data_IF_340930791557
#
_entry.id   IF_340930791557
#
_cell.length_a   1.000
_cell.length_b   1.000
_cell.length_c   1.000
_cell.angle_alpha   90.00
_cell.angle_beta   90.00
_cell.angle_gamma   90.00
#
_symmetry.space_group_name_H-M   'P 1'
#
loop_
_entity.id
_entity.type
_entity.pdbx_description
1 polymer ?
#
# COMPACT_ATOMS: atom_id res chain seq x y z
N UNK A 1 -12.09 -3.72 1.18
CA UNK A 1 -11.53 -5.30 1.38
C UNK A 1 -10.90 -5.21 -0.68
N UNK A 2 -9.45 -5.00 -0.43
CA UNK A 2 -8.95 -5.33 -1.70
C UNK A 2 -8.17 -6.49 -1.66
N UNK A 3 -7.33 -7.10 -2.76
CA UNK A 3 -6.76 -8.21 -3.11
C UNK A 3 -5.02 -7.75 -3.06
N UNK A 4 -4.61 -6.71 -3.16
CA UNK A 4 -3.14 -6.06 -3.83
C UNK A 4 -2.42 -6.23 -4.98
N UNK A 5 -3.62 -6.57 -5.94
CA UNK A 5 -3.18 -6.32 -6.91
C UNK A 5 -3.78 -4.73 -7.48
N UNK A 6 -2.59 -3.92 -8.05
CA UNK A 6 -2.62 -2.68 -8.46
C UNK A 6 -3.26 -3.09 -10.00
N UNK A 7 -4.85 -1.86 -10.15
CA UNK A 7 -4.87 -2.04 -11.60
C UNK A 7 -4.31 -0.85 -12.42
N UNK A 8 -3.89 0.50 -11.82
CA UNK A 8 -2.73 1.09 -12.66
C UNK A 8 -2.74 2.21 -11.50
N UNK A 9 -1.38 2.51 -11.47
CA UNK A 9 -1.11 4.16 -11.12
C UNK A 9 -1.65 4.92 -11.69
N UNK A 10 -2.43 6.12 -10.60
CA UNK A 10 -2.58 7.42 -10.70
C UNK A 10 -1.67 8.15 -10.78
N UNK A 11 -2.27 9.42 -10.66
CA UNK A 11 -1.18 10.34 -10.26
C UNK A 11 -2.22 11.78 -10.06
N UNK A 12 -1.36 12.55 -8.62
CA UNK A 12 -1.68 13.38 -7.79
C UNK A 12 -1.76 14.54 -8.50
N UNK A 13 -3.04 15.27 -8.62
CA UNK A 13 -2.88 16.26 -9.47
C UNK A 13 -3.51 17.64 -8.81
N UNK A 14 -4.05 17.38 -7.55
CA UNK A 14 -3.98 18.50 -6.68
C UNK A 14 -4.42 18.49 -5.50
N UNK A 15 -3.58 19.41 -4.14
CA UNK A 15 -3.56 19.17 -3.13
C UNK A 15 -4.07 20.11 -1.87
N UNK A 16 -5.00 20.05 -1.24
CA UNK A 16 -5.67 21.00 -0.82
C UNK A 16 -5.31 20.61 0.97
N UNK A 17 -4.37 21.57 1.23
CA UNK A 17 -4.47 21.43 3.15
C UNK A 17 -5.42 22.23 3.57
N UNK A 18 -6.29 21.74 4.97
CA UNK A 18 -6.89 22.63 5.58
C UNK A 18 -6.14 21.68 7.36
N UNK A 19 -7.22 22.76 8.26
CA UNK A 19 -6.47 22.28 9.81
C UNK A 19 -7.11 21.04 10.27
N UNK A 20 -7.92 20.38 9.46
CA UNK A 20 -8.91 19.37 9.57
C UNK A 20 -8.63 18.24 9.42
N UNK A 21 -8.06 18.53 7.61
CA UNK A 21 -7.69 17.16 6.59
C UNK A 21 -7.01 17.88 5.13
N UNK A 22 -6.56 16.72 4.43
CA UNK A 22 -5.84 16.83 3.59
C UNK A 22 -6.90 16.16 2.34
N UNK A 23 -7.42 16.91 1.37
CA UNK A 23 -8.18 16.23 0.15
C UNK A 23 -6.49 16.43 -0.94
N UNK A 24 -6.77 15.06 -1.60
CA UNK A 24 -6.36 14.81 -3.13
C UNK A 24 -6.80 14.83 -4.44
N UNK A 25 -6.50 15.44 -5.55
CA UNK A 25 -7.43 14.89 -6.54
C UNK A 25 -6.80 13.83 -7.16
N UNK A 26 -7.04 12.98 -7.61
CA UNK A 26 -6.34 11.84 -8.32
C UNK A 26 -6.51 11.81 -9.73
N UNK A 27 -5.93 12.00 -10.90
CA UNK A 27 -6.09 11.48 -12.21
C UNK A 27 -5.69 10.02 -12.27
N UNK A 28 -6.84 9.27 -12.97
CA UNK A 28 -6.92 7.74 -12.74
C UNK A 28 -7.56 7.24 -14.50
N UNK A 29 -7.65 6.22 -14.54
CA UNK A 29 -8.45 5.18 -15.56
C UNK A 29 -9.57 4.11 -15.57
N UNK A 30 -10.30 4.75 -13.74
CA UNK A 30 -11.67 4.47 -13.40
C UNK A 30 -12.47 4.78 -13.90
N UNK A 31 -13.40 4.48 -14.73
CA UNK A 31 -14.83 4.76 -15.17
C UNK A 31 -15.73 4.32 -14.54
N UNK A 32 -17.01 4.96 -13.84
CA UNK A 32 -18.02 4.54 -13.35
C UNK A 32 -17.49 5.20 -11.83
N UNK A 33 -17.43 5.85 -11.37
CA UNK A 33 -16.61 5.64 -9.89
C UNK A 33 -18.47 6.55 -9.14
N UNK A 34 -17.89 5.90 -7.64
CA UNK A 34 -19.60 6.68 -6.97
C UNK A 34 -18.94 7.19 -5.97
N UNK A 35 -19.82 8.02 -5.68
CA UNK A 35 -19.63 8.82 -4.48
C UNK A 35 -19.77 7.73 -2.87
N UNK A 36 -18.79 7.86 -2.14
CA UNK A 36 -18.84 6.84 -1.13
C UNK A 36 -17.78 5.65 -1.41
N UNK A 37 -17.23 5.28 -2.54
CA UNK A 37 -16.88 4.05 -3.25
C UNK A 37 -15.48 4.14 -2.37
N UNK A 38 -14.78 3.27 -1.99
CA UNK A 38 -13.24 2.80 -1.63
C UNK A 38 -12.24 2.29 -2.35
N UNK A 39 -11.66 3.36 -2.54
CA UNK A 39 -10.38 2.92 -3.37
C UNK A 39 -8.95 2.63 -2.74
N UNK A 40 -8.46 1.82 -2.58
CA UNK A 40 -6.79 1.71 -2.24
C UNK A 40 -5.88 3.11 -2.87
N UNK A 41 -5.07 3.94 -2.20
CA UNK A 41 -4.27 4.48 -2.97
C UNK A 41 -2.90 4.58 -1.81
N UNK A 42 -2.01 4.12 -2.94
CA UNK A 42 -0.99 2.93 -2.39
C UNK A 42 -1.09 2.12 -1.05
N UNK A 43 -2.21 1.80 -1.28
CA UNK A 43 -2.69 0.27 0.02
C UNK A 43 -3.83 1.58 1.44
N UNK A 44 -3.91 2.42 1.31
CA UNK A 44 -4.74 3.25 1.79
C UNK A 44 -6.14 3.50 1.05
N UNK A 45 -6.84 2.41 1.84
CA UNK A 45 -8.66 2.38 1.66
C UNK A 45 -8.85 4.13 1.79
N UNK A 46 -9.36 4.99 0.68
CA UNK A 46 -9.83 5.78 0.85
C UNK A 46 -11.26 6.27 0.31
N UNK A 47 -11.86 7.50 0.75
CA UNK A 47 -13.62 7.23 0.03
C UNK A 47 -13.46 8.33 -0.80
N UNK A 48 -14.39 7.99 -1.73
CA UNK A 48 -14.74 8.94 -2.95
C UNK A 48 -15.41 9.95 -2.23
N UNK A 49 -15.12 11.03 -2.73
CA UNK A 49 -15.60 12.18 -2.30
C UNK A 49 -16.30 12.86 -3.54
N UNK A 50 -15.79 13.04 -4.70
CA UNK A 50 -16.03 13.74 -5.51
C UNK A 50 -15.69 12.82 -6.58
N UNK A 51 -15.94 13.35 -8.04
CA UNK A 51 -15.75 12.53 -9.30
C UNK A 51 -15.74 13.45 -10.32
N UNK A 52 -14.67 13.59 -11.14
CA UNK A 52 -15.30 14.48 -12.49
C UNK A 52 -14.25 14.51 -13.59
N UNK A 53 -14.84 13.71 -14.81
CA UNK A 53 -13.71 13.12 -15.86
C UNK A 53 -13.25 11.65 -15.76
N UNK A 54 -11.59 11.87 -16.00
CA UNK A 54 -10.97 11.35 -15.36
C UNK A 54 -10.04 11.42 -14.11
N UNK A 55 -10.83 12.56 -13.34
CA UNK A 55 -10.42 12.46 -11.91
C UNK A 55 -11.32 11.78 -10.86
N UNK A 56 -10.85 11.86 -9.83
CA UNK A 56 -11.77 11.79 -8.19
C UNK A 56 -10.83 12.16 -7.13
N UNK A 57 -11.36 12.99 -6.33
CA UNK A 57 -10.73 13.17 -4.94
C UNK A 57 -11.26 12.34 -3.90
N UNK A 58 -10.40 12.63 -2.78
CA UNK A 58 -10.39 11.88 -1.38
C UNK A 58 -9.50 12.60 -0.30
N UNK A 59 -10.54 12.22 0.77
CA UNK A 59 -10.59 13.12 1.90
C UNK A 59 -8.91 12.00 3.24
N UNK A 60 -8.18 12.92 3.41
CA UNK A 60 -7.18 11.77 3.91
C UNK A 60 -7.31 12.48 5.56
N UNK A 61 -8.00 11.56 6.90
CA UNK A 61 -7.99 12.24 7.95
C UNK A 61 -5.89 12.28 8.39
N UNK A 62 -6.37 13.04 9.80
CA UNK A 62 -4.74 13.57 10.32
C UNK A 62 -4.21 12.51 11.12
N UNK A 63 -5.08 11.12 11.17
CA UNK A 63 -4.25 9.86 11.57
C UNK A 63 -3.58 9.21 10.39
N UNK A 64 -4.36 9.01 9.75
CA UNK A 64 -3.99 8.10 8.02
C UNK A 64 -2.26 9.02 7.79
N UNK A 65 -2.92 9.97 7.58
CA UNK A 65 -1.45 11.29 7.23
C UNK A 65 -0.47 10.59 8.33
N UNK A 66 -0.26 10.75 9.64
CA UNK A 66 0.21 10.00 10.05
C UNK A 66 1.04 8.42 10.36
N UNK A 67 0.57 8.04 9.89
CA UNK A 67 0.85 6.27 9.66
C UNK A 67 1.31 6.26 8.39
N UNK A 68 0.70 7.14 7.50
CA UNK A 68 1.19 6.71 5.85
C UNK A 68 2.32 7.42 5.36
N UNK A 69 3.01 7.19 3.91
CA UNK A 69 3.44 7.98 3.09
C UNK A 69 2.90 9.29 2.44
N UNK A 70 1.26 9.66 2.70
CA UNK A 70 0.85 10.20 1.95
C UNK A 70 1.18 12.16 2.31
N UNK A 71 1.72 12.34 3.52
CA UNK A 71 2.50 13.12 4.16
C UNK A 71 3.33 13.67 3.35
N UNK A 72 4.07 13.21 2.24
CA UNK A 72 5.01 13.35 1.41
C UNK A 72 4.62 13.39 0.15
N UNK A 73 3.11 13.15 -0.09
CA UNK A 73 2.77 13.56 -1.40
C UNK A 73 2.89 14.93 -2.21
N UNK A 74 2.89 14.78 -3.46
CA UNK A 74 3.25 16.17 -4.11
C UNK A 74 2.29 16.31 -5.22
N UNK A 75 1.83 17.20 -5.54
CA UNK A 75 1.76 17.40 -7.44
C UNK A 75 2.36 17.02 -8.22
N UNK A 76 1.71 15.94 -8.89
CA UNK A 76 2.83 15.03 -9.93
C UNK A 76 2.99 13.45 -9.09
N UNK A 77 2.77 13.47 -8.20
CA UNK A 77 3.32 12.35 -7.63
C UNK A 77 2.11 11.06 -8.13
N UNK A 78 2.71 9.93 -8.75
CA UNK A 78 2.23 8.78 -8.98
C UNK A 78 1.89 8.07 -7.72
N UNK A 79 1.13 7.53 -7.74
CA UNK A 79 0.09 6.47 -6.73
C UNK A 79 0.02 5.12 -7.48
N UNK A 80 -0.12 3.99 -6.68
CA UNK A 80 -0.98 2.69 -7.07
C UNK A 80 -2.55 2.65 -6.46
N UNK A 81 -3.35 2.63 -7.61
CA UNK A 81 -4.48 2.35 -7.32
C UNK A 81 -5.53 0.92 -7.45
N UNK A 82 -6.10 0.70 -6.54
CA UNK A 82 -6.60 -0.35 -6.57
C UNK A 82 -8.25 -0.55 -6.27
N UNK A 83 -9.08 -0.81 -6.88
CA UNK A 83 -10.66 -0.85 -6.20
C UNK A 83 -11.11 -1.72 -5.83
N UNK A 84 -12.15 -1.64 -4.65
CA UNK A 84 -12.49 -2.30 -3.93
C UNK A 84 -13.47 -3.85 -4.35
N UNK A 85 -13.34 -4.80 -3.77
CA UNK A 85 -13.41 -6.21 -4.47
C UNK A 85 -15.15 -6.35 -4.32
N UNK A 86 -15.44 -6.64 -5.96
CA UNK A 86 -16.66 -7.19 -5.82
C UNK A 86 -16.35 -8.45 -5.45
N UNK A 87 -17.53 -9.19 -5.23
CA UNK A 87 -17.63 -10.79 -4.88
C UNK A 87 -17.93 -11.56 -5.90
N UNK A 88 -17.78 -11.22 -6.78
CA UNK A 88 -17.59 -11.72 -7.85
C UNK A 88 -16.05 -11.64 -8.66
N UNK A 89 -15.52 -11.46 -8.16
CA UNK A 89 -13.86 -10.82 -8.85
C UNK A 89 -12.71 -11.97 -7.92
N UNK A 90 -12.10 -11.98 -9.12
CA UNK A 90 -10.87 -12.99 -8.28
C UNK A 90 -9.72 -12.30 -7.00
N UNK A 91 -9.79 -13.15 -6.17
CA UNK A 91 -8.43 -12.68 -5.19
C UNK A 91 -7.19 -12.64 -5.24
N UNK A 92 -6.74 -12.38 -6.34
CA UNK A 92 -5.47 -12.60 -6.98
C UNK A 92 -4.41 -12.60 -6.22
N UNK A 93 -4.09 -11.90 -5.06
CA UNK A 93 -3.09 -11.60 -4.08
C UNK A 93 -3.80 -11.94 -2.89
N UNK A 94 -3.81 -11.06 -1.90
CA UNK A 94 -4.44 -11.67 -0.33
C UNK A 94 -5.36 -10.97 -0.27
N UNK A 95 -6.18 -11.04 1.10
CA UNK A 95 -7.04 -9.88 1.95
C UNK A 95 -6.17 -8.73 2.60
N UNK A 96 -6.03 -7.89 1.27
CA UNK A 96 -6.00 -6.59 1.92
C UNK A 96 -7.15 -5.70 2.33
N UNK A 97 -7.26 -4.96 3.72
CA UNK A 97 -8.03 -4.35 3.87
C UNK A 97 -8.01 -2.77 3.65
N UNK A 98 -6.72 -2.02 3.23
CA UNK A 98 -6.15 -1.09 3.26
C UNK A 98 -5.99 -0.36 4.20
N UNK A 99 -5.53 -0.95 5.56
CA UNK A 99 -5.56 -0.15 6.55
C UNK A 99 -3.94 -0.48 7.12
N UNK A 100 -3.20 0.79 6.29
CA UNK A 100 -2.09 0.54 6.54
C UNK A 100 -1.74 0.50 8.37
N UNK A 101 -0.21 -0.27 8.60
CA UNK A 101 -0.10 -0.54 10.00
C UNK A 101 1.16 0.67 10.26
N UNK A 102 2.21 0.37 9.39
CA UNK A 102 3.42 1.33 9.77
C UNK A 102 3.56 1.22 8.68
N UNK A 103 4.91 2.58 8.65
CA UNK A 103 5.92 2.27 7.09
C UNK A 103 7.22 1.87 7.33
N UNK A 104 7.98 1.53 6.35
CA UNK A 104 9.58 1.31 6.70
C UNK A 104 9.90 1.97 5.06
N UNK A 105 11.37 1.99 5.11
CA UNK A 105 12.58 2.34 4.61
C UNK A 105 12.93 1.26 3.20
N UNK A 106 13.07 1.66 1.71
CA UNK A 106 13.60 0.73 0.93
C UNK A 106 15.12 1.27 1.26
N UNK A 107 15.95 -0.03 1.88
CA UNK A 107 17.32 0.19 2.01
C UNK A 107 18.12 -0.03 0.44
N UNK A 108 17.79 -1.09 0.26
CA UNK A 108 18.50 -1.71 -0.93
C UNK A 108 17.80 -1.92 -2.16
N UNK A 109 18.16 -1.88 -3.35
CA UNK A 109 17.82 -2.49 -4.83
C UNK A 109 19.25 -3.36 -5.53
N UNK A 110 18.28 -4.63 -5.91
CA UNK A 110 19.49 -5.68 -6.43
C UNK A 110 18.86 -6.06 -7.80
N UNK A 111 18.95 -5.68 -9.07
CA UNK A 111 18.12 -6.16 -10.21
C UNK A 111 19.19 -7.82 -10.33
N UNK A 112 18.24 -8.49 -10.65
CA UNK A 112 18.29 -10.06 -10.84
C UNK A 112 17.87 -10.34 -12.54
N UNK A 113 18.41 -9.75 -13.66
CA UNK A 113 18.34 -10.00 -14.70
C UNK A 113 17.01 -9.35 -15.05
N UNK A 114 15.91 -9.63 -15.05
CA UNK A 114 14.41 -9.18 -15.60
C UNK A 114 13.87 -8.99 -14.09
N UNK A 115 13.97 -9.50 -12.94
CA UNK A 115 13.99 -9.23 -11.29
C UNK A 115 14.53 -8.15 -10.57
N UNK A 116 13.74 -7.78 -9.75
CA UNK A 116 14.30 -7.23 -8.58
C UNK A 116 14.24 -7.61 -7.69
N UNK A 117 14.86 -7.76 -6.47
CA UNK A 117 15.09 -7.69 -5.33
C UNK A 117 14.84 -6.24 -4.52
N UNK A 118 13.95 -6.38 -3.73
CA UNK A 118 14.36 -5.09 -2.63
C UNK A 118 14.53 -5.78 -1.25
N UNK A 119 15.38 -4.74 -0.52
CA UNK A 119 15.82 -5.43 0.86
C UNK A 119 14.58 -3.85 1.89
N UNK A 120 14.08 -3.93 2.83
CA UNK A 120 13.50 -3.07 3.24
C UNK A 120 13.81 -3.08 4.93
N UNK A 121 13.79 -1.95 5.28
CA UNK A 121 14.50 -1.58 7.20
C UNK A 121 13.58 -0.80 7.48
N UNK A 122 13.65 -0.93 9.11
CA UNK A 122 13.24 0.37 9.85
C UNK A 122 11.75 0.30 10.15
N UNK A 123 11.07 -1.43 10.16
CA UNK A 123 10.23 -1.90 10.62
C UNK A 123 10.73 -1.99 12.30
N UNK A 124 9.87 -1.30 13.15
CA UNK A 124 10.09 -1.75 14.70
C UNK A 124 10.05 -2.69 14.59
N UNK A 125 10.72 -3.55 15.67
CA UNK A 125 11.00 -4.75 16.58
C UNK A 125 9.54 -5.20 16.79
N UNK A 126 8.24 -4.90 17.01
CA UNK A 126 7.48 -5.10 17.86
C UNK A 126 6.70 -5.72 16.22
N UNK A 127 6.70 -5.10 15.59
CA UNK A 127 6.41 -5.88 13.95
C UNK A 127 6.59 -6.87 13.35
N UNK A 128 7.65 -6.75 13.98
CA UNK A 128 8.65 -8.58 12.69
C UNK A 128 7.69 -9.93 12.75
N UNK A 129 7.18 -9.80 14.07
CA UNK A 129 6.11 -11.44 14.44
C UNK A 129 5.01 -11.06 13.28
N UNK A 130 5.12 -10.25 12.70
CA UNK A 130 3.99 -10.29 11.85
C UNK A 130 4.15 -10.33 10.55
N UNK A 131 5.48 -10.37 10.07
CA UNK A 131 6.05 -10.75 9.05
C UNK A 131 6.57 -12.64 9.19
N UNK A 132 6.09 -12.94 8.01
CA UNK A 132 6.06 -14.57 8.27
C UNK A 132 7.02 -14.92 6.69
N UNK A 133 7.91 -15.47 6.91
CA UNK A 133 8.99 -15.73 5.24
C UNK A 133 7.96 -16.95 4.94
N UNK A 134 7.47 -16.51 3.41
CA UNK A 134 6.77 -17.03 2.47
C UNK A 134 5.23 -17.07 2.60
N UNK A 135 5.10 -15.76 4.23
CA UNK A 135 3.71 -15.26 3.86
C UNK A 135 3.81 -14.13 2.97
N UNK A 136 2.83 -13.64 3.01
CA UNK A 136 2.15 -11.87 2.03
C UNK A 136 2.74 -10.64 3.21
N UNK A 137 2.64 -9.65 2.41
CA UNK A 137 2.90 -8.43 3.06
C UNK A 137 2.25 -7.45 1.67
N UNK A 138 1.26 -6.66 1.95
CA UNK A 138 1.18 -5.23 1.12
C UNK A 138 1.93 -4.17 1.62
N UNK A 139 2.96 -3.63 0.35
CA UNK A 139 3.62 -2.58 0.21
C UNK A 139 3.20 -1.79 -0.73
N UNK A 140 3.15 -0.74 0.00
CA UNK A 140 2.24 0.79 -1.47
C UNK A 140 1.07 -0.07 -1.86
N UNK A 141 0.25 -0.92 -1.14
CA UNK A 141 -1.12 -1.51 -1.54
C UNK A 141 -0.42 -3.12 -3.05
N UNK A 142 0.65 -3.12 -3.16
CA UNK A 142 0.69 -4.28 -3.58
C UNK A 142 1.34 -5.99 -2.57
N UNK A 143 0.57 -6.56 -3.58
CA UNK A 143 0.40 -7.78 -2.34
C UNK A 143 1.81 -8.44 -3.22
N UNK A 144 2.42 -8.95 -2.05
CA UNK A 144 4.05 -9.55 -1.93
C UNK A 144 4.48 -10.77 -1.66
N UNK A 145 4.94 -11.66 -2.16
CA UNK A 145 5.49 -12.67 -0.93
C UNK A 145 6.80 -12.16 -0.21
N UNK A 146 7.15 -12.29 1.21
CA UNK A 146 8.24 -12.17 1.88
C UNK A 146 9.35 -13.52 1.23
N UNK A 147 10.44 -13.11 0.76
CA UNK A 147 11.33 -13.94 0.62
C UNK A 147 12.54 -14.11 1.84
N UNK A 148 12.77 -13.31 2.48
CA UNK A 148 13.07 -12.95 3.53
C UNK A 148 13.04 -12.43 4.59
N UNK A 149 12.69 -12.91 5.58
CA UNK A 149 12.24 -11.89 7.32
C UNK A 149 13.98 -12.00 8.33
N UNK A 150 13.91 -11.42 8.77
CA UNK A 150 15.31 -10.72 9.64
C UNK A 150 15.01 -10.11 10.45
N UNK A 151 15.37 -9.40 11.81
CA UNK A 151 15.04 -8.90 12.73
C UNK A 151 14.97 -7.06 12.50
N UNK A 152 15.79 -6.98 11.66
CA UNK A 152 16.01 -5.55 11.28
C UNK A 152 15.44 -5.53 9.63
N UNK A 153 14.84 -6.41 9.28
CA UNK A 153 15.47 -5.88 7.39
C UNK A 153 14.06 -7.18 6.77
N UNK A 154 13.58 -7.03 5.49
CA UNK A 154 13.01 -8.34 5.29
C UNK A 154 13.16 -7.62 3.38
N UNK A 155 13.34 -8.93 2.89
CA UNK A 155 13.26 -9.08 1.30
C UNK A 155 11.77 -9.17 0.63
N UNK A 156 11.63 -8.83 -0.63
CA UNK A 156 10.57 -9.49 -1.46
C UNK A 156 11.43 -9.14 -3.16
N UNK A 157 10.51 -9.82 -3.58
CA UNK A 157 11.25 -9.98 -5.43
C UNK A 157 10.20 -9.54 -6.51
N UNK A 158 10.75 -8.37 -6.77
CA UNK A 158 9.43 -8.10 -7.99
C UNK A 158 10.09 -8.75 -9.23
N UNK A 159 8.99 -8.85 -10.19
CA UNK A 159 8.48 -9.93 -11.65
C UNK A 159 8.42 -8.32 -12.01
N UNK A 160 8.65 -8.84 -13.58
CA UNK A 160 8.78 -7.87 -14.77
C UNK A 160 7.48 -7.13 -15.20
N UNK A 161 6.22 -7.97 -14.56
CA UNK A 161 4.75 -7.67 -14.47
C UNK A 161 4.85 -6.43 -13.67
N UNK A 162 5.31 -6.37 -12.22
CA UNK A 162 4.95 -5.56 -11.24
C UNK A 162 5.47 -4.39 -11.33
N UNK A 163 6.90 -4.50 -11.97
CA UNK A 163 8.03 -3.67 -11.61
C UNK A 163 7.29 -2.25 -12.94
N UNK A 164 6.64 -2.69 -13.68
CA UNK A 164 5.96 -2.09 -14.84
C UNK A 164 4.19 -1.25 -14.93
N UNK A 165 4.01 -2.07 -13.93
CA UNK A 165 2.59 -1.60 -13.23
C UNK A 165 2.07 -1.08 -12.30
N UNK A 166 3.21 -1.16 -10.94
CA UNK A 166 3.52 -0.09 -10.02
C UNK A 166 4.33 0.95 -9.31
N UNK A 167 4.37 1.63 -8.67
CA UNK A 167 5.17 2.75 -8.29
C UNK A 167 6.36 2.05 -7.79
N UNK A 168 6.29 1.05 -7.57
CA UNK A 168 8.00 0.03 -6.10
C UNK A 168 8.80 0.20 -6.92
N UNK A 169 9.13 0.49 -8.40
CA UNK A 169 9.96 0.61 -9.65
C UNK A 169 10.78 1.70 -9.39
N UNK A 170 9.67 2.80 -8.75
CA UNK A 170 9.96 3.97 -8.99
C UNK A 170 10.71 4.86 -7.33
N UNK A 171 10.42 3.90 -6.78
CA UNK A 171 10.71 4.29 -4.81
C UNK A 171 12.15 4.06 -4.80
N UNK A 172 13.12 5.70 -4.17
CA UNK A 172 14.32 5.60 -4.55
C UNK A 172 14.63 4.93 -3.37
N UNK A 173 16.17 4.70 -3.53
CA UNK A 173 16.70 4.18 -1.99
C UNK A 173 16.76 5.23 -1.15
N UNK A 174 16.29 4.87 0.24
CA UNK A 174 16.07 5.89 1.44
C UNK A 174 14.55 6.04 1.35
N UNK A 175 14.02 5.83 0.42
CA UNK A 175 12.16 6.45 0.14
C UNK A 175 11.65 5.74 0.63
N UNK A 176 10.55 6.16 1.67
CA UNK A 176 9.83 5.54 2.52
C UNK A 176 8.39 4.54 1.69
N UNK A 177 7.78 3.64 1.97
CA UNK A 177 6.40 2.75 1.71
C UNK A 177 5.72 2.55 2.57
N UNK A 178 4.37 2.37 1.97
CA UNK A 178 2.90 1.78 2.76
C UNK A 178 3.15 0.58 3.50
N UNK A 179 3.13 -0.18 4.75
CA UNK A 179 3.06 -1.57 5.14
C UNK A 179 1.72 -1.86 5.25
N UNK A 180 1.11 -2.79 5.23
CA UNK A 180 -0.01 -3.62 5.62
C UNK A 180 0.57 -4.96 5.82
N UNK A 181 0.22 -5.46 7.05
CA UNK A 181 0.54 -6.78 7.58
C UNK A 181 -0.55 -7.64 7.03
N UNK A 182 -0.20 -8.76 6.96
CA UNK A 182 -1.43 -10.02 6.62
C UNK A 182 -2.15 -9.80 7.88
N UNK A 183 -3.51 -9.69 7.27
CA UNK A 183 -4.80 -9.87 8.26
C UNK A 183 -4.81 -10.87 8.61
N UNK A 184 -4.58 -11.86 8.14
CA UNK A 184 -4.44 -13.61 8.73
C UNK A 184 -3.18 -13.61 9.99
N UNK A 185 -2.07 -13.33 10.03
CA UNK A 185 -0.98 -13.62 10.53
C UNK A 185 -1.48 -12.24 12.17
N UNK A 186 -1.95 -11.23 11.71
CA UNK A 186 -2.62 -10.35 12.92
C UNK A 186 -4.06 -10.93 13.73
N UNK A 187 -4.82 -11.68 13.12
CA UNK A 187 -5.92 -12.55 14.17
C UNK A 187 -5.17 -13.84 14.47
N UNK A 188 -3.75 -14.30 14.24
CA UNK A 188 -3.18 -15.74 14.91
C UNK A 188 -2.59 -14.84 15.95
N UNK A 189 -1.78 -13.92 15.83
CA UNK A 189 -0.93 -13.13 16.97
C UNK A 189 -1.70 -12.29 17.95
N UNK A 190 -2.55 -12.05 17.45
CA UNK A 190 -3.84 -11.15 18.68
C UNK A 190 -4.46 -12.34 19.47
N UNK A 191 -4.91 -13.61 19.29
CA UNK A 191 -5.53 -14.86 19.50
C UNK A 191 -4.53 -14.92 20.78
N UNK A 192 -2.77 -15.40 19.94
CA UNK A 192 -2.04 -16.32 20.77
C UNK A 192 -1.60 -14.87 22.19
N UNK A 193 -1.64 -13.79 21.79
CA UNK A 193 -1.30 -12.67 22.90
C UNK A 193 -2.43 -13.06 23.92
N UNK A 194 -4.30 -13.02 23.31
CA UNK A 194 -5.22 -13.00 24.29
C UNK A 194 -5.12 -14.21 25.42
N UNK A 195 -4.54 -15.44 24.68
CA UNK A 195 -4.59 -17.07 25.59
C UNK A 195 -2.97 -16.62 26.69
N UNK A 196 -2.80 -15.54 26.89
CA UNK A 196 -1.43 -15.36 27.59
C UNK A 196 -1.66 -14.37 29.25
N UNK A 197 -3.07 -13.51 28.80
CA UNK A 197 -3.47 -12.91 29.62
C UNK A 197 -4.26 -13.81 30.76
#
# INVERSE_FOLDING_TARGET
MFTGIVDHCGRIVAIEKTEKKIRIAIESKFADLELGESIAVDGACLTVTSQHQNQFTVDISPETMKLTIASAYQEGSEVNLERSLRLTDRLGGHFVMGHIDTTCMLEQQISHEEFVELTFVGIDPQYVPYLVKKGSVAINGVSLTLNEVQPDHFKVMLIPHTLKHTTLSTVPQGGSVNIEFDYLAKLVLNQKNSERV
#
